data_IF_124042221695
#
_entry.id   IF_124042221695
#
_cell.length_a   1.000
_cell.length_b   1.000
_cell.length_c   1.000
_cell.angle_alpha   90.00
_cell.angle_beta   90.00
_cell.angle_gamma   90.00
#
_symmetry.space_group_name_H-M   'P 1'
#
loop_
_entity.id
_entity.type
_entity.pdbx_description
1 polymer ?
#
# COMPACT_ATOMS: atom_id res chain seq x y z
N UNK A 1 5.22 -8.25 -14.51
CA UNK A 1 4.76 -6.83 -13.95
C UNK A 1 3.71 -6.29 -14.71
N UNK A 2 3.44 -6.13 -15.78
CA UNK A 2 1.99 -5.35 -16.03
C UNK A 2 0.61 -5.89 -16.23
N UNK A 3 0.73 -7.14 -16.30
CA UNK A 3 -0.32 -8.05 -16.26
C UNK A 3 -0.77 -8.10 -14.83
N UNK A 4 0.13 -8.25 -13.77
CA UNK A 4 -0.13 -8.46 -12.53
C UNK A 4 -0.60 -7.15 -12.11
N UNK A 5 0.02 -6.09 -12.43
CA UNK A 5 -0.27 -4.69 -11.96
C UNK A 5 -1.95 -4.50 -12.26
N UNK A 6 -2.52 -4.64 -13.68
CA UNK A 6 -3.58 -4.54 -13.78
C UNK A 6 -4.71 -5.36 -12.98
N UNK A 7 -4.21 -6.38 -12.89
CA UNK A 7 -5.84 -7.10 -12.31
C UNK A 7 -5.05 -7.14 -10.74
N UNK A 8 -4.28 -6.41 -9.84
CA UNK A 8 -4.24 -5.73 -8.78
C UNK A 8 -4.89 -4.40 -8.75
N UNK A 9 -5.00 -3.82 -10.05
CA UNK A 9 -5.62 -2.21 -9.98
C UNK A 9 -7.20 -2.64 -9.97
N UNK A 10 -7.51 -3.17 -10.92
CA UNK A 10 -8.85 -3.97 -11.10
C UNK A 10 -9.36 -4.69 -9.46
N UNK A 11 -8.86 -5.13 -8.52
CA UNK A 11 -9.03 -6.01 -7.58
C UNK A 11 -9.32 -4.63 -6.51
N UNK A 12 -8.38 -3.50 -6.62
CA UNK A 12 -8.33 -2.55 -5.66
C UNK A 12 -9.32 -1.08 -5.87
N UNK A 13 -9.82 -1.41 -7.46
CA UNK A 13 -11.13 -0.83 -7.22
C UNK A 13 -12.63 -1.46 -6.61
N UNK A 14 -12.82 -2.04 -6.22
CA UNK A 14 -13.82 -3.19 -5.57
C UNK A 14 -13.42 -3.44 -3.95
N UNK A 15 -12.29 -2.66 -3.32
CA UNK A 15 -11.73 -2.19 -1.93
C UNK A 15 -12.75 -1.36 -1.81
N UNK A 16 -13.17 -1.05 -0.01
CA UNK A 16 -13.45 -0.05 0.61
C UNK A 16 -12.81 0.73 0.31
N UNK A 17 -12.85 2.04 0.41
CA UNK A 17 -11.56 3.17 0.33
C UNK A 17 -10.88 3.23 0.95
N UNK A 18 -11.13 2.93 2.39
CA UNK A 18 -10.18 2.95 3.17
C UNK A 18 -9.01 1.78 3.18
N UNK A 19 -9.33 0.73 2.86
CA UNK A 19 -7.83 -0.48 2.81
C UNK A 19 -7.77 -0.18 1.18
N UNK A 20 -8.19 0.56 0.00
CA UNK A 20 -7.68 1.15 -1.42
C UNK A 20 -6.81 2.49 -0.96
N UNK A 21 -7.08 3.15 -0.16
CA UNK A 21 -5.98 4.73 0.21
C UNK A 21 -5.18 3.73 1.05
N UNK A 22 -5.29 2.39 1.60
CA UNK A 22 -3.76 1.86 2.27
C UNK A 22 -2.84 0.80 1.13
N UNK A 23 -3.73 0.58 0.45
CA UNK A 23 -2.74 -0.90 -0.76
C UNK A 23 -1.97 -0.13 -1.89
N UNK A 24 -2.72 0.95 -2.50
CA UNK A 24 -2.06 1.75 -3.37
C UNK A 24 -1.12 2.52 -3.13
N UNK A 25 -0.55 3.44 -1.99
CA UNK A 25 0.84 3.47 -1.86
C UNK A 25 1.60 2.28 -1.75
N UNK A 26 1.56 1.36 -1.42
CA UNK A 26 2.13 0.19 -1.52
C UNK A 26 2.30 -0.30 -3.36
N UNK A 27 1.26 -0.51 -3.61
CA UNK A 27 1.31 -0.95 -4.97
C UNK A 27 2.14 0.01 -6.19
N UNK A 28 2.08 1.14 -5.84
CA UNK A 28 3.10 2.18 -6.51
C UNK A 28 4.27 2.08 -6.37
N UNK A 29 4.69 1.90 -5.01
CA UNK A 29 5.97 1.68 -4.23
C UNK A 29 6.53 0.22 -5.14
N UNK A 30 6.21 -0.95 -5.06
CA UNK A 30 6.50 -1.79 -5.76
C UNK A 30 6.41 -1.86 -7.22
N UNK A 31 5.68 -0.61 -8.07
CA UNK A 31 5.63 -0.96 -9.78
C UNK A 31 6.50 0.01 -9.77
N UNK A 32 7.48 0.48 -9.16
CA UNK A 32 8.28 1.36 -8.81
C UNK A 32 9.55 0.97 -8.54
N UNK A 33 9.86 0.03 -7.96
CA UNK A 33 11.05 -0.69 -7.44
C UNK A 33 11.89 -1.54 -8.43
N UNK A 34 12.75 -0.95 -8.74
CA UNK A 34 13.80 -1.72 -9.53
C UNK A 34 14.51 -2.79 -8.83
N UNK A 35 14.89 -2.62 -7.75
CA UNK A 35 15.90 -3.50 -6.85
C UNK A 35 15.19 -3.66 -5.91
N UNK A 36 15.47 -5.39 -5.18
CA UNK A 36 15.24 -5.94 -4.11
C UNK A 36 15.57 -5.58 -2.80
N UNK A 37 16.32 -4.13 -2.85
CA UNK A 37 16.45 -3.16 -1.65
C UNK A 37 14.98 -2.60 -1.77
N UNK A 38 14.82 -1.85 -2.75
CA UNK A 38 13.77 -1.21 -3.07
C UNK A 38 12.62 -1.88 -2.68
N UNK A 39 12.39 -3.03 -3.12
CA UNK A 39 10.94 -3.72 -2.92
C UNK A 39 10.42 -3.94 -1.38
N UNK A 40 11.95 -4.19 -0.80
CA UNK A 40 11.79 -4.58 0.86
C UNK A 40 11.39 -3.89 1.76
N UNK A 41 12.18 -2.24 1.15
CA UNK A 41 11.41 -0.73 1.49
C UNK A 41 10.01 -0.57 1.42
N UNK A 42 9.61 -1.11 0.02
CA UNK A 42 7.93 -0.83 0.10
C UNK A 42 7.54 -1.87 1.18
N UNK A 43 7.82 -3.16 1.29
CA UNK A 43 7.00 -4.38 2.48
C UNK A 43 7.20 -3.67 3.39
N UNK A 44 8.12 -3.13 4.04
CA UNK A 44 8.36 -2.63 5.31
C UNK A 44 7.45 -1.14 5.91
N UNK A 45 7.27 -0.50 4.64
CA UNK A 45 6.67 0.85 4.29
C UNK A 45 5.13 0.21 4.72
N UNK A 46 4.60 -0.83 4.00
CA UNK A 46 3.58 -0.98 4.09
C UNK A 46 2.56 -1.45 5.41
N UNK A 47 3.85 -2.74 6.14
CA UNK A 47 4.00 -3.26 7.20
C UNK A 47 3.66 -1.98 8.25
N UNK A 48 4.56 -1.41 8.25
CA UNK A 48 4.08 0.46 9.52
C UNK A 48 2.58 0.81 9.38
N UNK A 49 2.65 1.22 8.01
CA UNK A 49 1.17 1.18 7.84
C UNK A 49 -0.43 0.41 8.24
N UNK A 50 0.00 -0.31 8.03
CA UNK A 50 -0.93 -1.34 8.39
C UNK A 50 -1.09 -1.34 9.69
N UNK A 51 0.29 -1.49 10.54
CA UNK A 51 0.43 -1.78 12.01
C UNK A 51 -0.54 -0.24 12.71
N UNK A 52 0.00 0.83 12.07
CA UNK A 52 -0.70 2.07 12.65
C UNK A 52 -2.18 2.04 12.29
N UNK A 53 -2.65 1.32 11.42
CA UNK A 53 -4.27 1.27 11.15
C UNK A 53 -4.89 0.50 12.24
N UNK A 54 -4.12 -1.01 12.04
CA UNK A 54 -4.80 -1.68 13.27
C UNK A 54 -4.88 -1.37 14.67
N UNK A 55 -4.02 -0.36 15.00
CA UNK A 55 -3.77 -0.02 16.06
C UNK A 55 -4.70 1.06 16.21
N UNK A 56 -5.04 2.04 15.44
CA UNK A 56 -5.96 3.25 15.56
C UNK A 56 -5.51 4.80 15.27
N UNK A 57 -4.12 4.47 15.39
CA UNK A 57 -3.08 5.61 15.27
C UNK A 57 -3.48 6.64 14.11
N UNK A 58 -4.06 6.11 13.66
CA UNK A 58 -4.70 7.14 12.09
C UNK A 58 -5.95 8.36 12.78
N UNK A 59 -5.86 8.75 13.72
CA UNK A 59 -6.72 9.06 13.75
C UNK A 59 -6.59 10.69 14.57
N UNK A 60 -5.36 10.95 14.95
CA UNK A 60 -4.48 11.97 15.58
C UNK A 60 -3.65 13.33 15.09
N UNK A 61 -3.94 13.38 13.59
CA UNK A 61 -3.50 14.37 12.92
C UNK A 61 -4.68 14.84 11.64
N UNK A 62 -5.19 15.86 12.49
CA UNK A 62 -6.65 16.90 11.97
C UNK A 62 -6.90 17.10 13.67
N UNK A 63 -5.71 18.43 13.77
CA UNK A 63 -6.00 19.80 14.46
C UNK A 63 -5.64 20.79 13.80
#
# INVERSE_FOLDING_TARGET
MATLNNELSKHLAELDKEYEDLLRPFLEDLANSDTVSEEKSAINRFENNINKYVKGEHKDEVN
#
